data_IF_705794917632
#
_entry.id   IF_705794917632
#
_cell.length_a   1.000
_cell.length_b   1.000
_cell.length_c   1.000
_cell.angle_alpha   90.00
_cell.angle_beta   90.00
_cell.angle_gamma   90.00
#
_symmetry.space_group_name_H-M   'P 1'
#
loop_
_entity.id
_entity.type
_entity.pdbx_description
1 polymer ?
#
# COMPACT_ATOMS: atom_id res chain seq x y z
N UNK A 1 -25.01 -73.90 22.61
CA UNK A 1 -24.09 -75.07 22.29
C UNK A 1 -23.51 -74.60 21.30
N UNK A 2 -21.88 -74.38 21.46
CA UNK A 2 -21.06 -74.34 20.40
C UNK A 2 -21.20 -74.33 19.16
N UNK A 3 -20.67 -73.41 17.98
CA UNK A 3 -19.35 -73.01 17.16
C UNK A 3 -19.81 -72.21 16.40
N UNK A 4 -19.12 -71.28 16.04
CA UNK A 4 -17.93 -70.27 16.24
C UNK A 4 -17.72 -70.74 14.04
N UNK A 5 -17.16 -69.73 13.23
CA UNK A 5 -16.44 -69.34 11.98
C UNK A 5 -16.44 -70.13 10.65
N UNK A 6 -15.76 -69.59 10.12
CA UNK A 6 -14.70 -68.08 9.56
C UNK A 6 -15.03 -67.54 8.34
N UNK A 7 -14.84 -66.09 7.69
CA UNK A 7 -13.97 -65.76 6.84
C UNK A 7 -14.37 -65.73 5.44
N UNK A 8 -13.62 -65.39 4.66
CA UNK A 8 -13.25 -64.12 4.38
C UNK A 8 -12.59 -63.81 2.84
N UNK A 9 -12.81 -62.23 2.06
CA UNK A 9 -12.08 -62.53 0.87
C UNK A 9 -12.41 -61.31 -0.42
N UNK A 10 -11.88 -60.17 -0.32
CA UNK A 10 -11.50 -59.26 -1.70
C UNK A 10 -11.72 -59.20 -2.78
N UNK A 11 -12.23 -58.38 -3.70
CA UNK A 11 -11.91 -57.32 -4.54
C UNK A 11 -12.16 -57.11 -6.58
N UNK A 12 -12.57 -56.27 -6.60
CA UNK A 12 -12.59 -55.45 -7.74
C UNK A 12 -13.20 -55.38 -9.45
N UNK A 13 -13.86 -54.02 -9.46
CA UNK A 13 -14.09 -53.10 -10.98
C UNK A 13 -15.26 -54.05 -12.01
N UNK A 14 -16.06 -53.08 -12.14
CA UNK A 14 -15.81 -51.58 -13.45
C UNK A 14 -17.36 -50.98 -13.79
N UNK A 15 -17.49 -49.87 -13.64
CA UNK A 15 -17.88 -49.04 -14.49
C UNK A 15 -19.49 -48.95 -14.72
N UNK A 16 -20.39 -48.10 -14.82
CA UNK A 16 -20.90 -46.53 -15.11
C UNK A 16 -21.90 -46.43 -15.45
N UNK A 17 -22.98 -45.50 -15.46
CA UNK A 17 -24.20 -45.22 -16.19
C UNK A 17 -24.15 -43.81 -15.23
N UNK A 18 -24.27 -42.51 -15.77
CA UNK A 18 -24.75 -41.03 -15.30
C UNK A 18 -26.38 -41.11 -15.87
N UNK A 19 -27.08 -40.62 -15.55
CA UNK A 19 -28.12 -39.33 -15.59
C UNK A 19 -28.54 -38.09 -14.23
N UNK A 20 -28.60 -36.90 -14.38
CA UNK A 20 -28.67 -35.91 -13.90
C UNK A 20 -30.09 -36.06 -13.26
N UNK A 21 -30.80 -35.25 -12.12
CA UNK A 21 -31.78 -34.59 -11.58
C UNK A 21 -31.11 -33.72 -9.99
N UNK A 22 -30.66 -32.82 -9.94
CA UNK A 22 -31.27 -31.57 -9.14
C UNK A 22 -31.77 -31.20 -8.22
N UNK A 23 -31.28 -29.99 -7.54
CA UNK A 23 -32.36 -29.26 -6.36
C UNK A 23 -31.89 -29.63 -4.95
N UNK A 24 -31.50 -29.20 -4.56
CA UNK A 24 -31.59 -28.06 -3.29
C UNK A 24 -29.79 -27.65 -2.06
N UNK A 25 -29.41 -27.67 -2.91
CA UNK A 25 -28.24 -26.47 -1.89
C UNK A 25 -29.07 -25.10 -1.64
N UNK A 26 -29.49 -24.90 -0.67
CA UNK A 26 -29.79 -23.88 -0.01
C UNK A 26 -28.55 -22.78 -0.06
N UNK A 27 -28.21 -21.97 -0.55
CA UNK A 27 -27.71 -20.94 -0.75
C UNK A 27 -28.28 -20.10 0.82
N UNK A 28 -26.93 -20.74 2.21
CA UNK A 28 -26.59 -19.50 2.79
C UNK A 28 -25.64 -18.66 2.46
N UNK A 29 -26.13 -17.68 1.95
CA UNK A 29 -25.24 -16.38 1.75
C UNK A 29 -24.80 -16.27 3.38
N UNK A 30 -23.44 -16.43 4.23
CA UNK A 30 -22.72 -15.98 4.53
C UNK A 30 -21.89 -15.04 4.31
N UNK A 31 -22.76 -13.69 4.39
CA UNK A 31 -22.45 -11.94 4.69
C UNK A 31 -21.63 -12.31 5.83
N UNK A 32 -20.34 -12.20 5.85
CA UNK A 32 -19.00 -12.14 6.83
C UNK A 32 -19.62 -10.77 6.64
N UNK A 33 -20.01 -10.20 8.21
CA UNK A 33 -19.65 -8.99 8.39
C UNK A 33 -18.71 -8.26 9.17
N UNK A 34 -17.69 -8.44 8.22
CA UNK A 34 -16.07 -7.81 8.61
C UNK A 34 -17.37 -5.91 8.89
N UNK A 35 -16.57 -5.65 9.98
CA UNK A 35 -16.80 -4.44 10.29
C UNK A 35 -15.74 -3.62 10.27
N UNK A 36 -15.46 -3.04 9.04
CA UNK A 36 -14.53 -2.39 8.37
C UNK A 36 -14.21 -1.21 9.28
N UNK A 37 -13.20 -1.10 9.86
CA UNK A 37 -12.54 0.47 10.90
C UNK A 37 -12.14 1.54 9.73
N UNK A 38 -12.97 1.35 8.14
CA UNK A 38 -12.83 2.49 7.83
C UNK A 38 -13.98 2.98 7.92
N UNK A 39 -13.85 4.21 8.04
CA UNK A 39 -15.13 4.81 8.20
C UNK A 39 -15.80 4.77 6.36
N UNK A 40 -16.81 4.17 5.90
CA UNK A 40 -17.73 3.73 4.54
C UNK A 40 -18.05 5.40 4.10
N UNK A 41 -16.81 5.71 2.89
CA UNK A 41 -17.32 6.36 2.34
C UNK A 41 -18.32 6.28 1.66
N UNK A 42 -19.59 6.94 1.36
CA UNK A 42 -20.91 6.27 0.60
C UNK A 42 -20.45 6.53 -0.66
N UNK A 43 -20.75 4.94 -1.24
CA UNK A 43 -19.97 4.83 -2.24
C UNK A 43 -21.54 4.68 -3.18
N UNK A 44 -22.83 4.94 -2.06
CA UNK A 44 -24.06 5.24 -2.61
C UNK A 44 -24.29 6.59 -3.23
N UNK A 45 -23.37 7.81 -3.41
CA UNK A 45 -23.93 9.16 -3.38
C UNK A 45 -23.67 8.95 -5.13
N UNK A 46 -25.08 8.69 -5.95
CA UNK A 46 -25.01 8.84 -7.38
C UNK A 46 -24.90 10.11 -7.82
N UNK A 47 -23.70 10.77 -8.59
CA UNK A 47 -23.49 11.84 -9.13
C UNK A 47 -24.84 12.08 -10.03
N UNK A 48 -25.20 13.08 -10.18
CA UNK A 48 -26.72 14.00 -10.45
C UNK A 48 -25.96 13.80 -12.18
N UNK A 49 -25.51 14.32 -12.41
CA UNK A 49 -24.86 14.43 -13.77
C UNK A 49 -23.82 13.23 -14.29
N UNK A 50 -23.89 12.84 -15.31
CA UNK A 50 -23.20 11.57 -15.80
C UNK A 50 -22.72 12.01 -17.59
N UNK A 51 -21.73 12.32 -18.11
CA UNK A 51 -21.06 12.08 -19.42
C UNK A 51 -20.11 11.08 -19.92
N UNK A 52 -20.25 10.24 -21.11
CA UNK A 52 -18.79 9.62 -21.56
C UNK A 52 -17.99 10.23 -22.31
N UNK A 53 -16.64 9.80 -22.06
CA UNK A 53 -15.45 10.43 -22.36
C UNK A 53 -15.69 10.65 -23.93
N UNK A 54 -16.21 9.87 -24.75
CA UNK A 54 -17.19 9.17 -26.13
C UNK A 54 -17.35 10.66 -26.46
N UNK A 55 -18.54 11.22 -25.72
CA UNK A 55 -18.94 12.71 -26.03
C UNK A 55 -18.08 14.11 -26.44
N UNK A 56 -16.77 13.59 -25.82
CA UNK A 56 -15.65 15.07 -26.59
C UNK A 56 -15.03 14.67 -27.02
N UNK A 57 -15.21 13.74 -28.17
CA UNK A 57 -14.52 13.41 -29.24
C UNK A 57 -13.62 12.05 -29.21
N UNK A 58 -13.34 11.38 -27.61
CA UNK A 58 -12.33 10.27 -27.39
C UNK A 58 -12.72 8.92 -28.77
N UNK A 59 -11.03 8.58 -28.85
CA UNK A 59 -11.21 7.38 -29.54
C UNK A 59 -10.67 6.38 -28.32
N UNK A 60 -11.07 5.31 -28.19
CA UNK A 60 -11.10 3.68 -27.71
C UNK A 60 -10.15 2.96 -28.51
N UNK A 61 -9.08 3.19 -29.41
CA UNK A 61 -8.43 2.42 -30.13
C UNK A 61 -6.88 2.30 -29.96
N UNK A 62 -6.48 2.91 -28.15
CA UNK A 62 -5.23 2.68 -27.74
C UNK A 62 -3.74 4.07 -28.38
N UNK A 63 -4.20 4.45 -29.82
CA UNK A 63 -3.74 5.01 -30.67
C UNK A 63 -3.34 6.57 -30.15
N UNK A 64 -5.07 7.22 -30.66
CA UNK A 64 -5.14 8.16 -30.33
C UNK A 64 -5.05 9.13 -28.90
N UNK A 65 -4.38 9.94 -29.43
CA UNK A 65 -4.50 11.05 -27.59
C UNK A 65 -5.57 11.73 -27.30
N UNK A 66 -5.87 11.26 -26.32
CA UNK A 66 -7.17 11.75 -26.02
C UNK A 66 -7.12 13.16 -24.66
N UNK A 67 -5.94 13.53 -24.37
CA UNK A 67 -5.62 14.37 -23.68
C UNK A 67 -6.49 15.37 -23.59
N UNK A 68 -7.02 15.83 -24.69
CA UNK A 68 -7.59 17.19 -24.84
C UNK A 68 -9.55 16.60 -24.48
N UNK A 69 -9.64 15.28 -24.93
CA UNK A 69 -11.29 15.28 -24.60
C UNK A 69 -11.08 14.99 -23.07
N UNK A 70 -10.33 13.90 -22.75
CA UNK A 70 -9.81 14.54 -21.22
C UNK A 70 -10.52 15.70 -20.30
N UNK A 71 -9.66 16.67 -20.75
CA UNK A 71 -9.57 17.97 -20.26
C UNK A 71 -10.87 19.04 -20.59
N UNK A 72 -11.75 18.73 -21.95
CA UNK A 72 -12.74 19.27 -22.25
C UNK A 72 -13.66 18.44 -21.10
N UNK A 73 -13.81 17.28 -21.30
CA UNK A 73 -14.91 16.33 -20.28
C UNK A 73 -14.94 17.11 -19.33
N UNK A 74 -13.63 17.05 -18.19
CA UNK A 74 -13.41 17.38 -16.72
C UNK A 74 -14.14 18.98 -16.94
N UNK A 75 -13.57 19.51 -17.70
CA UNK A 75 -14.07 21.28 -17.88
C UNK A 75 -15.20 21.33 -17.48
N UNK A 76 -16.16 20.77 -18.45
CA UNK A 76 -17.33 20.68 -18.70
C UNK A 76 -18.86 20.24 -17.61
N UNK A 77 -17.81 19.38 -16.83
CA UNK A 77 -18.07 18.67 -15.32
C UNK A 77 -18.10 19.54 -14.14
N UNK A 78 -16.99 20.38 -14.52
CA UNK A 78 -17.06 21.28 -13.61
C UNK A 78 -18.49 22.28 -13.21
N UNK A 79 -18.81 22.62 -14.16
CA UNK A 79 -20.12 23.30 -13.99
C UNK A 79 -21.17 22.50 -13.20
N UNK A 80 -20.91 21.59 -12.46
CA UNK A 80 -21.87 20.64 -11.88
C UNK A 80 -21.18 20.34 -10.51
N UNK A 81 -20.15 21.21 -10.41
CA UNK A 81 -19.33 20.97 -8.96
C UNK A 81 -20.33 21.38 -8.04
N UNK A 82 -21.20 22.64 -8.06
CA UNK A 82 -21.99 23.30 -7.01
C UNK A 82 -23.27 22.47 -7.46
N UNK A 83 -23.32 21.44 -7.84
CA UNK A 83 -24.68 20.50 -8.28
C UNK A 83 -25.14 19.49 -7.40
N UNK A 84 -24.30 18.88 -6.61
CA UNK A 84 -24.16 17.59 -6.21
C UNK A 84 -22.94 16.63 -6.97
N UNK A 85 -21.92 17.47 -8.17
CA UNK A 85 -20.95 16.45 -8.90
C UNK A 85 -21.34 15.74 -9.84
N UNK A 86 -20.50 15.52 -10.16
CA UNK A 86 -20.65 14.39 -11.68
C UNK A 86 -19.71 13.51 -12.13
N UNK A 87 -20.43 12.71 -12.94
CA UNK A 87 -19.35 11.16 -13.64
C UNK A 87 -19.06 11.52 -15.01
N UNK A 88 -17.78 11.09 -14.83
CA UNK A 88 -16.63 11.05 -15.74
C UNK A 88 -16.80 9.60 -16.24
N UNK A 89 -17.58 8.94 -17.25
CA UNK A 89 -17.83 7.71 -17.87
C UNK A 89 -16.70 7.24 -19.11
N UNK A 90 -16.01 5.87 -18.54
CA UNK A 90 -14.96 5.72 -19.64
C UNK A 90 -15.62 4.57 -19.83
N UNK A 91 -16.15 4.15 -21.17
CA UNK A 91 -15.89 2.73 -21.43
C UNK A 91 -15.43 1.92 -21.87
N UNK A 92 -15.20 0.28 -22.11
CA UNK A 92 -14.78 -0.69 -22.59
C UNK A 92 -14.10 0.24 -23.73
N UNK A 93 -12.44 0.02 -24.26
CA UNK A 93 -11.45 0.38 -25.15
C UNK A 93 -10.60 1.23 -24.30
N UNK A 94 -9.31 1.40 -25.09
CA UNK A 94 -7.94 1.46 -24.77
C UNK A 94 -7.90 3.09 -24.92
N UNK A 95 -7.50 4.15 -24.32
CA UNK A 95 -7.69 5.68 -23.68
C UNK A 95 -6.18 5.93 -24.01
N UNK A 96 -5.78 6.16 -24.94
CA UNK A 96 -4.19 6.94 -24.78
C UNK A 96 -4.35 8.09 -24.03
N UNK A 97 -3.82 8.90 -23.24
CA UNK A 97 -3.50 9.56 -22.88
C UNK A 97 -2.73 10.40 -22.41
N UNK A 98 -2.14 11.69 -22.40
CA UNK A 98 -1.06 12.19 -21.18
C UNK A 98 -1.72 13.03 -19.94
N UNK A 99 -1.00 13.59 -19.34
CA UNK A 99 -1.49 14.13 -17.66
C UNK A 99 -3.02 15.07 -18.12
N UNK A 100 -3.75 14.59 -16.97
CA UNK A 100 -5.01 15.20 -16.87
C UNK A 100 -5.46 15.89 -15.19
N UNK A 101 -5.90 16.79 -14.97
CA UNK A 101 -6.33 17.13 -13.91
C UNK A 101 -7.96 16.62 -13.32
N UNK A 102 -7.72 16.06 -12.34
CA UNK A 102 -9.50 16.06 -12.10
C UNK A 102 -9.88 17.14 -11.29
N UNK A 103 -11.02 17.16 -10.80
CA UNK A 103 -11.95 18.59 -10.22
C UNK A 103 -12.55 17.99 -8.43
N UNK A 104 -12.67 18.61 -7.89
CA UNK A 104 -13.93 18.55 -6.75
C UNK A 104 -15.50 17.86 -7.22
N UNK A 105 -16.11 16.81 -6.20
CA UNK A 105 -16.72 16.47 -6.68
C UNK A 105 -17.50 15.68 -7.88
N UNK A 106 -15.90 15.25 -8.58
CA UNK A 106 -15.67 14.45 -9.91
C UNK A 106 -15.82 12.31 -9.41
N UNK A 107 -16.93 11.76 -10.06
CA UNK A 107 -16.46 10.34 -10.36
C UNK A 107 -16.15 10.06 -11.31
N UNK A 108 -14.56 9.80 -11.51
CA UNK A 108 -14.03 8.70 -12.69
C UNK A 108 -14.41 7.14 -12.44
N UNK A 109 -15.40 6.77 -13.12
CA UNK A 109 -15.44 5.82 -13.64
C UNK A 109 -15.27 5.15 -14.98
N UNK A 110 -14.48 3.77 -14.47
CA UNK A 110 -13.90 3.02 -15.34
C UNK A 110 -14.48 1.87 -15.59
N UNK A 111 -15.73 1.56 -16.97
CA UNK A 111 -15.96 0.32 -16.93
C UNK A 111 -15.08 -0.94 -17.31
N UNK A 112 -15.65 -2.34 -16.96
CA UNK A 112 -15.04 -3.57 -17.45
C UNK A 112 -14.52 -3.07 -18.77
N UNK A 113 -13.52 -3.61 -19.26
CA UNK A 113 -12.54 -3.67 -20.33
C UNK A 113 -11.80 -2.35 -21.12
N UNK A 114 -12.32 -1.34 -20.08
CA UNK A 114 -11.56 0.03 -20.30
C UNK A 114 -10.44 -0.01 -19.83
N UNK A 115 -9.33 0.78 -20.67
CA UNK A 115 -8.17 0.70 -20.42
C UNK A 115 -7.79 2.32 -20.72
N UNK A 116 -7.29 3.06 -19.22
CA UNK A 116 -6.68 4.14 -19.67
C UNK A 116 -5.40 4.06 -19.62
N UNK A 117 -4.47 4.63 -20.93
CA UNK A 117 -2.90 4.20 -21.55
C UNK A 117 -2.32 5.61 -20.99
N UNK A 118 -1.42 5.43 -20.35
CA UNK A 118 -0.45 6.56 -20.21
C UNK A 118 0.53 6.70 -21.10
N UNK A 119 0.52 7.87 -21.90
CA UNK A 119 1.47 8.42 -22.89
C UNK A 119 3.17 7.62 -23.21
N UNK A 120 3.24 7.12 -24.13
CA UNK A 120 4.91 6.83 -24.17
C UNK A 120 5.89 8.15 -24.21
N UNK A 121 5.24 9.57 -24.41
CA UNK A 121 6.11 10.48 -25.35
C UNK A 121 5.90 10.73 -23.52
N UNK A 122 7.02 11.46 -23.04
CA UNK A 122 7.32 12.77 -22.25
C UNK A 122 7.15 14.11 -22.49
N UNK A 123 6.47 14.36 -23.55
CA UNK A 123 6.11 15.83 -23.82
C UNK A 123 4.64 16.01 -23.56
N UNK A 124 3.91 15.04 -22.84
CA UNK A 124 2.78 14.59 -22.78
C UNK A 124 2.16 14.48 -21.32
N UNK A 125 3.51 14.85 -20.33
CA UNK A 125 3.60 14.54 -19.20
C UNK A 125 4.00 16.35 -18.29
N UNK A 126 3.54 16.96 -18.43
CA UNK A 126 3.79 18.40 -18.19
C UNK A 126 4.95 18.69 -16.75
N UNK A 127 6.01 19.35 -17.06
CA UNK A 127 6.81 19.02 -15.75
C UNK A 127 6.74 20.51 -14.45
N UNK A 128 5.89 20.16 -13.45
CA UNK A 128 6.08 20.54 -12.35
C UNK A 128 7.07 20.78 -11.46
N UNK A 129 6.61 21.75 -10.45
CA UNK A 129 7.32 22.03 -8.70
C UNK A 129 7.47 20.43 -8.17
N UNK A 130 8.69 20.52 -7.80
CA UNK A 130 8.60 19.38 -6.56
C UNK A 130 7.33 19.46 -5.29
N UNK A 131 7.62 18.54 -4.68
CA UNK A 131 7.12 18.36 -3.64
C UNK A 131 7.38 19.92 -2.43
N UNK A 132 6.76 20.40 -1.86
CA UNK A 132 7.39 21.25 -0.75
C UNK A 132 8.33 20.65 0.15
N UNK A 133 7.56 19.46 0.45
CA UNK A 133 8.21 18.54 1.73
C UNK A 133 9.60 17.83 1.41
N UNK A 134 10.01 18.23 -0.23
CA UNK A 134 10.76 17.33 -0.86
C UNK A 134 12.17 18.04 -1.01
N UNK A 135 12.26 19.11 -1.66
CA UNK A 135 12.47 20.55 -2.11
C UNK A 135 13.35 20.65 -3.20
N UNK A 136 13.09 19.09 -3.54
CA UNK A 136 13.66 18.24 -5.14
C UNK A 136 12.96 17.58 -5.62
N UNK A 137 12.79 17.23 -6.78
CA UNK A 137 12.79 16.00 -7.47
C UNK A 137 13.41 14.52 -7.10
N UNK A 138 12.79 13.76 -6.36
CA UNK A 138 13.21 12.36 -5.82
C UNK A 138 14.14 11.78 -6.08
N UNK A 139 13.97 11.82 -8.04
CA UNK A 139 15.32 11.33 -8.36
C UNK A 139 16.64 12.32 -8.99
N UNK A 140 16.30 13.37 -9.27
CA UNK A 140 16.94 13.87 -10.05
C UNK A 140 16.48 15.53 -9.04
N UNK A 141 17.39 16.43 -9.15
CA UNK A 141 17.04 17.91 -9.01
C UNK A 141 16.45 18.27 -10.23
N UNK A 142 15.74 19.04 -9.57
CA UNK A 142 14.90 20.32 -10.24
C UNK A 142 13.65 19.78 -9.97
N UNK A 143 12.50 19.68 -11.10
CA UNK A 143 11.27 19.35 -11.41
C UNK A 143 11.04 17.76 -11.29
N UNK A 144 9.41 17.83 -11.54
CA UNK A 144 8.95 16.35 -11.92
C UNK A 144 7.99 16.43 -12.82
N UNK A 145 8.17 15.07 -13.41
CA UNK A 145 6.66 14.98 -14.75
C UNK A 145 5.24 15.02 -13.59
N UNK A 146 4.08 15.57 -14.13
CA UNK A 146 2.91 15.23 -13.28
C UNK A 146 2.67 14.26 -13.42
N UNK A 147 1.50 13.81 -12.65
CA UNK A 147 1.34 12.33 -12.84
C UNK A 147 0.06 11.96 -14.12
N UNK A 148 0.01 10.70 -14.26
CA UNK A 148 -0.85 10.34 -15.52
C UNK A 148 -2.30 11.19 -14.78
N UNK A 149 -3.06 10.81 -13.57
CA UNK A 149 -3.96 11.23 -13.13
C UNK A 149 -3.74 11.75 -11.81
N UNK A 150 -3.77 13.44 -11.69
CA UNK A 150 -3.54 14.16 -11.28
C UNK A 150 -5.13 15.01 -10.46
N UNK A 151 -4.57 15.62 -8.84
CA UNK A 151 -5.68 16.28 -8.61
C UNK A 151 -4.65 17.28 -7.42
N UNK A 152 -5.23 18.86 -7.66
CA UNK A 152 -4.80 19.45 -6.13
C UNK A 152 -6.07 19.88 -5.57
N UNK A 153 -5.71 20.17 -4.22
CA UNK A 153 -6.80 20.56 -3.79
C UNK A 153 -8.29 20.22 -3.86
N UNK A 154 -8.44 19.24 -3.99
CA UNK A 154 -9.84 18.87 -4.47
C UNK A 154 -10.45 17.97 -2.78
N UNK A 155 -12.10 18.11 -3.12
CA UNK A 155 -12.69 17.88 -2.28
C UNK A 155 -13.85 16.39 -2.84
N UNK A 156 -13.93 15.49 -2.61
CA UNK A 156 -14.70 14.58 -2.52
C UNK A 156 -14.65 13.83 -4.41
N UNK A 157 -13.92 13.46 -4.73
CA UNK A 157 -13.27 12.57 -5.71
C UNK A 157 -13.17 11.07 -5.73
N UNK A 158 -14.06 10.57 -6.31
CA UNK A 158 -13.76 9.21 -6.33
C UNK A 158 -13.24 8.70 -8.08
N UNK A 159 -12.47 7.80 -7.83
CA UNK A 159 -11.63 6.58 -8.97
C UNK A 159 -12.40 5.23 -8.54
N UNK A 160 -13.23 4.84 -9.49
CA UNK A 160 -13.65 3.65 -9.42
C UNK A 160 -14.31 3.18 -10.70
N UNK A 161 -14.78 2.04 -10.78
CA UNK A 161 -15.33 1.02 -11.82
C UNK A 161 -15.87 -0.25 -11.80
N UNK A 162 -16.19 -0.88 -12.91
CA UNK A 162 -16.37 -2.75 -13.36
C UNK A 162 -14.83 -2.95 -13.31
N UNK A 163 -14.20 -3.02 -12.66
CA UNK A 163 -12.51 -3.43 -12.39
C UNK A 163 -12.36 -3.17 -13.98
N UNK A 164 -12.26 -1.37 -14.45
CA UNK A 164 -11.21 -1.35 -15.32
C UNK A 164 -10.05 -0.69 -14.87
N UNK A 165 -9.14 -0.72 -15.66
CA UNK A 165 -7.47 -0.73 -15.79
C UNK A 165 -6.73 0.87 -15.85
N UNK A 166 -5.83 1.33 -14.99
CA UNK A 166 -5.27 2.33 -15.20
C UNK A 166 -3.81 2.01 -15.78
N UNK A 167 -3.16 1.91 -16.85
CA UNK A 167 -2.13 1.35 -17.48
C UNK A 167 -1.13 2.28 -17.70
N UNK A 168 0.02 2.69 -17.30
CA UNK A 168 1.03 3.70 -16.84
C UNK A 168 2.00 3.50 -17.98
N UNK A 169 2.05 2.68 -18.87
CA UNK A 169 2.92 2.16 -19.95
C UNK A 169 4.14 2.33 -19.36
N UNK A 170 5.17 1.82 -18.11
CA UNK A 170 5.79 2.42 -17.32
C UNK A 170 7.15 1.94 -18.11
N UNK A 171 7.09 0.77 -18.85
CA UNK A 171 8.70 0.28 -19.13
C UNK A 171 9.63 1.08 -20.37
N UNK A 172 8.91 1.98 -20.30
CA UNK A 172 9.58 3.40 -21.34
C UNK A 172 9.85 4.42 -20.14
N UNK A 173 9.76 4.19 -18.98
CA UNK A 173 10.24 5.44 -17.75
C UNK A 173 11.46 4.53 -17.21
N UNK A 174 11.22 3.19 -17.29
CA UNK A 174 11.92 2.25 -16.34
C UNK A 174 13.73 2.33 -16.99
N UNK A 175 13.62 2.10 -18.55
CA UNK A 175 14.40 2.05 -19.22
C UNK A 175 15.33 3.39 -19.29
N UNK A 176 14.30 4.47 -19.35
CA UNK A 176 15.39 5.86 -19.26
C UNK A 176 16.00 5.78 -17.86
N UNK A 177 15.73 5.61 -16.65
CA UNK A 177 15.75 5.53 -15.23
C UNK A 177 17.22 4.26 -15.37
N UNK A 178 17.43 3.36 -15.81
CA UNK A 178 18.15 2.31 -15.68
C UNK A 178 19.34 2.90 -16.75
N UNK A 179 18.99 3.69 -17.53
CA UNK A 179 20.07 4.08 -18.59
C UNK A 179 20.48 5.34 -18.07
N UNK A 180 20.15 5.88 -17.05
CA UNK A 180 20.29 7.39 -16.31
C UNK A 180 20.28 8.32 -17.40
N UNK A 181 19.18 8.41 -18.26
CA UNK A 181 18.39 9.59 -19.24
C UNK A 181 17.63 10.46 -18.91
N UNK A 182 17.43 10.22 -18.11
CA UNK A 182 16.29 10.80 -17.20
C UNK A 182 16.40 12.29 -16.93
N UNK A 183 15.60 13.25 -17.76
CA UNK A 183 15.55 14.90 -17.39
C UNK A 183 15.33 15.60 -16.11
N UNK A 184 13.86 14.44 -15.81
CA UNK A 184 13.42 14.82 -14.46
C UNK A 184 12.97 13.99 -14.10
N UNK A 185 12.59 13.50 -12.54
CA UNK A 185 11.82 12.82 -11.55
C UNK A 185 10.70 12.29 -12.67
N UNK A 186 10.16 10.45 -12.73
CA UNK A 186 9.18 10.28 -13.04
C UNK A 186 7.93 10.82 -12.50
N UNK A 187 7.10 10.52 -13.61
CA UNK A 187 5.69 10.55 -13.12
C UNK A 187 5.42 9.17 -12.30
N UNK A 188 4.16 9.98 -11.06
CA UNK A 188 3.47 8.70 -10.66
C UNK A 188 1.98 8.49 -11.73
N UNK A 189 1.49 7.65 -11.44
CA UNK A 189 0.03 6.93 -11.56
C UNK A 189 -1.12 7.73 -11.62
N UNK A 190 -1.22 7.97 -10.60
CA UNK A 190 -1.99 8.78 -9.25
C UNK A 190 -1.58 9.69 -8.14
N UNK A 191 -2.23 10.63 -8.76
CA UNK A 191 -1.27 11.75 -7.32
C UNK A 191 -2.46 12.80 -7.06
N UNK A 192 -2.85 12.54 -5.86
CA UNK A 192 -3.70 13.38 -5.47
C UNK A 192 -2.93 14.59 -4.17
N UNK A 193 -2.83 15.73 -4.49
CA UNK A 193 -2.19 16.53 -3.54
C UNK A 193 -3.52 17.73 -3.08
N UNK A 194 -3.32 17.80 -1.65
CA UNK A 194 -3.88 18.32 -0.95
C UNK A 194 -5.43 18.39 -0.69
N UNK A 195 -5.59 16.93 -0.87
CA UNK A 195 -7.21 16.65 -1.00
C UNK A 195 -7.95 15.95 -0.31
N UNK A 196 -9.34 15.97 0.16
CA UNK A 196 -10.18 15.30 1.27
C UNK A 196 -11.39 14.83 0.92
N UNK A 197 -11.46 13.59 1.19
CA UNK A 197 -12.51 12.92 0.95
C UNK A 197 -12.32 12.10 -0.43
N UNK A 198 -11.23 11.00 -0.33
CA UNK A 198 -11.23 10.53 -1.65
C UNK A 198 -11.29 8.79 -1.21
N UNK A 199 -11.93 8.54 -2.52
CA UNK A 199 -12.17 7.23 -2.96
C UNK A 199 -11.59 6.96 -4.22
N UNK A 200 -10.79 5.59 -3.87
CA UNK A 200 -10.31 5.04 -5.10
C UNK A 200 -10.41 3.28 -4.64
N UNK A 201 -10.99 2.74 -5.50
CA UNK A 201 -11.92 1.47 -5.71
C UNK A 201 -12.23 0.68 -7.03
N UNK A 202 -12.32 -0.86 -6.74
CA UNK A 202 -12.69 -1.82 -8.29
C UNK A 202 -12.34 -1.46 -9.41
N UNK A 203 -10.48 -0.95 -9.28
CA UNK A 203 -9.83 -1.06 -10.60
C UNK A 203 -8.72 -1.45 -10.29
N UNK A 204 -7.97 -1.47 -11.60
CA UNK A 204 -6.52 -2.28 -11.74
C UNK A 204 -5.44 -1.17 -12.20
N UNK A 205 -4.61 -1.05 -11.66
CA UNK A 205 -3.12 -0.49 -11.86
C UNK A 205 -1.84 -1.01 -12.65
N UNK A 206 -1.75 -0.94 -13.27
CA UNK A 206 -0.58 -1.70 -14.39
C UNK A 206 0.45 -0.56 -14.27
N UNK A 207 1.84 -1.37 -14.48
CA UNK A 207 3.33 -0.31 -14.87
C UNK A 207 3.10 0.64 -14.75
N UNK A 208 3.07 1.06 -13.21
CA UNK A 208 3.66 2.84 -13.07
C UNK A 208 4.62 3.23 -13.54
N UNK A 209 4.74 4.37 -14.04
CA UNK A 209 6.20 4.71 -14.41
C UNK A 209 7.36 5.19 -13.18
N UNK A 210 6.72 5.06 -11.93
CA UNK A 210 7.26 5.12 -10.97
C UNK A 210 6.40 4.94 -9.35
N UNK A 211 5.63 5.60 -8.74
CA UNK A 211 4.81 5.35 -7.57
C UNK A 211 3.57 5.30 -8.13
N UNK A 212 2.78 4.58 -7.24
CA UNK A 212 1.31 3.88 -8.01
C UNK A 212 0.35 4.92 -7.86
N UNK A 213 0.29 4.69 -6.25
CA UNK A 213 -0.54 5.59 -5.82
C UNK A 213 -0.79 6.91 -4.74
N UNK A 214 -0.13 8.23 -5.09
CA UNK A 214 0.47 9.03 -4.04
C UNK A 214 -0.74 9.85 -3.63
N UNK A 215 -1.34 9.68 -2.66
CA UNK A 215 -2.14 10.70 -1.81
C UNK A 215 -1.29 11.24 -0.79
N UNK A 216 -1.08 12.48 -1.05
CA UNK A 216 0.04 13.62 -0.63
C UNK A 216 -0.69 14.46 0.11
N UNK A 217 0.01 15.14 1.70
CA UNK A 217 -0.97 16.04 1.99
C UNK A 217 -2.41 15.79 2.23
N UNK A 218 -3.01 14.59 2.27
CA UNK A 218 -4.46 14.13 2.35
C UNK A 218 -5.24 14.35 3.49
N UNK A 219 -6.59 14.41 3.75
CA UNK A 219 -7.23 13.76 4.75
C UNK A 219 -8.70 13.05 4.30
N UNK A 220 -8.82 11.62 4.91
CA UNK A 220 -9.66 11.20 4.69
C UNK A 220 -9.69 10.10 3.57
N UNK A 221 -8.68 9.19 3.31
CA UNK A 221 -8.64 8.58 2.16
C UNK A 221 -8.98 7.16 1.67
N UNK A 222 -9.97 6.43 1.33
CA UNK A 222 -9.90 5.50 1.11
C UNK A 222 -9.31 4.56 -0.27
N UNK A 223 -8.83 3.46 -0.06
CA UNK A 223 -7.84 3.03 -1.05
C UNK A 223 -8.60 1.25 -0.80
N UNK A 224 -9.74 0.81 -1.64
CA UNK A 224 -9.97 -0.04 -1.70
C UNK A 224 -10.18 -1.41 -2.63
N UNK A 225 -10.20 -2.94 -2.55
CA UNK A 225 -10.74 -3.75 -3.77
C UNK A 225 -9.97 -2.91 -4.93
N UNK A 226 -8.45 -3.31 -4.64
CA UNK A 226 -7.68 -2.22 -5.92
C UNK A 226 -6.44 -3.55 -6.27
N UNK A 227 -6.36 -4.26 -7.45
CA UNK A 227 -5.23 -4.76 -7.84
C UNK A 227 -4.08 -3.45 -8.20
N UNK A 228 -2.57 -3.93 -7.80
CA UNK A 228 -1.37 -2.80 -8.21
C UNK A 228 -0.29 -4.09 -8.72
N UNK A 229 -0.49 -3.91 -10.06
CA UNK A 229 1.11 -4.76 -10.39
C UNK A 229 1.63 -4.27 -11.91
N UNK A 230 3.17 -4.51 -11.02
CA UNK A 230 4.48 -4.17 -12.01
C UNK A 230 5.10 -5.86 -12.02
N UNK A 231 5.87 -5.10 -13.31
CA UNK A 231 7.25 -6.67 -13.46
C UNK A 231 7.72 -6.63 -11.71
N UNK A 232 8.56 -7.05 -11.64
CA UNK A 232 9.44 -7.46 -10.39
C UNK A 232 10.83 -6.76 -10.66
N UNK A 233 10.97 -6.34 -11.95
CA UNK A 233 12.16 -5.45 -12.08
C UNK A 233 11.95 -4.20 -12.23
N UNK A 234 10.65 -3.87 -12.13
CA UNK A 234 10.31 -1.84 -12.01
C UNK A 234 10.77 -1.02 -11.22
N UNK A 235 11.39 -0.43 -11.58
CA UNK A 235 12.39 0.50 -10.39
C UNK A 235 11.11 1.56 -9.66
N UNK A 236 11.30 1.39 -8.15
CA UNK A 236 10.37 2.48 -7.45
C UNK A 236 9.12 2.57 -7.95
N UNK A 237 8.61 1.01 -8.39
CA UNK A 237 6.55 0.82 -8.39
C UNK A 237 6.45 0.45 -6.87
N UNK A 238 6.53 1.18 -6.10
CA UNK A 238 5.68 1.47 -5.06
C UNK A 238 4.06 1.70 -5.10
N UNK A 239 3.32 0.46 -4.14
CA UNK A 239 2.47 0.21 -4.24
C UNK A 239 1.25 1.85 -3.98
N UNK A 240 1.19 2.02 -2.50
CA UNK A 240 0.72 3.24 -2.16
C UNK A 240 0.95 4.03 -1.00
N UNK A 241 1.52 5.10 -1.45
CA UNK A 241 2.12 6.08 -0.52
C UNK A 241 1.19 6.92 0.44
N UNK A 242 1.24 7.03 1.41
CA UNK A 242 0.25 7.65 2.34
C UNK A 242 1.29 8.83 2.47
N UNK A 243 1.74 10.23 1.81
CA UNK A 243 2.54 11.07 2.56
C UNK A 243 2.16 11.98 3.01
N UNK A 244 2.41 12.84 4.22
CA UNK A 244 1.82 13.73 5.18
C UNK A 244 0.45 13.70 5.25
N UNK A 245 -0.14 12.74 5.42
CA UNK A 245 -1.67 12.39 5.18
C UNK A 245 -2.53 11.81 6.59
N UNK A 246 -3.51 12.13 6.68
CA UNK A 246 -4.30 12.19 7.83
C UNK A 246 -5.54 11.17 7.64
N UNK A 247 -5.55 10.09 8.51
CA UNK A 247 -6.77 9.40 8.11
C UNK A 247 -6.91 8.72 6.89
N UNK A 248 -6.05 7.75 6.84
CA UNK A 248 -6.33 6.79 5.53
C UNK A 248 -6.62 5.51 5.77
N UNK A 249 -7.03 4.86 4.79
CA UNK A 249 -7.70 3.39 5.21
C UNK A 249 -7.32 2.83 3.71
N UNK A 250 -6.40 1.74 4.05
CA UNK A 250 -6.24 0.70 2.71
C UNK A 250 -6.95 -0.79 2.98
N UNK A 251 -7.56 -1.19 2.36
CA UNK A 251 -8.06 -2.80 2.81
C UNK A 251 -8.56 -3.31 1.45
N UNK A 252 -8.23 -4.57 1.85
CA UNK A 252 -8.95 -5.60 0.15
C UNK A 252 -7.68 -5.72 -0.71
N UNK A 253 -6.45 -5.45 -0.98
CA UNK A 253 -5.83 -4.88 -1.69
C UNK A 253 -4.88 -6.03 -2.16
N UNK A 254 -4.67 -6.32 -3.72
CA UNK A 254 -3.44 -7.50 -3.89
C UNK A 254 -2.64 -6.25 -4.44
N UNK A 255 -1.27 -6.16 -4.36
CA UNK A 255 -0.10 -5.69 -4.59
C UNK A 255 0.92 -6.76 -5.20
N UNK A 256 1.52 -6.34 -6.25
CA UNK A 256 2.87 -7.15 -7.01
C UNK A 256 3.39 -6.21 -7.61
N UNK A 257 4.65 -5.52 -7.15
CA UNK A 257 5.10 -4.57 -7.69
C UNK A 257 6.76 -4.75 -7.81
N UNK A 258 7.97 -3.93 -7.96
CA UNK A 258 9.23 -3.74 -7.93
C UNK A 258 9.65 -3.27 -6.44
N UNK A 259 9.23 -2.85 -6.62
CA UNK A 259 9.06 -1.92 -4.62
C UNK A 259 7.92 -1.57 -3.62
N UNK A 260 7.95 -1.25 -2.49
CA UNK A 260 7.21 -1.47 -1.62
C UNK A 260 5.69 -1.33 -2.11
N UNK A 261 5.35 -2.39 -1.01
CA UNK A 261 3.33 -2.71 -1.55
C UNK A 261 2.76 -1.32 -0.61
N UNK A 262 3.38 -0.95 0.36
CA UNK A 262 2.64 0.27 1.13
C UNK A 262 3.70 1.05 1.90
N UNK A 263 4.24 2.28 1.35
CA UNK A 263 5.46 2.78 1.81
C UNK A 263 4.56 4.56 2.37
N UNK A 264 4.69 4.57 3.74
CA UNK A 264 4.38 5.66 4.36
C UNK A 264 5.41 6.57 5.08
N UNK A 265 5.14 7.71 4.26
CA UNK A 265 6.05 8.39 4.05
C UNK A 265 5.34 10.27 4.58
N UNK A 266 6.29 11.15 4.92
CA UNK A 266 6.09 12.38 5.56
C UNK A 266 6.98 13.67 5.29
N UNK A 267 7.58 13.73 3.67
CA UNK A 267 8.96 14.76 3.35
C UNK A 267 10.09 13.97 3.93
N UNK A 268 11.44 14.93 3.24
CA UNK A 268 12.60 14.68 3.36
C UNK A 268 13.58 15.86 3.94
N UNK A 269 14.11 15.10 5.20
CA UNK A 269 14.96 16.28 5.61
C UNK A 269 14.53 17.57 5.76
N UNK A 270 15.50 18.30 6.14
CA UNK A 270 14.86 19.83 6.55
C UNK A 270 14.08 20.08 5.73
N UNK A 271 13.41 19.74 4.73
CA UNK A 271 12.13 20.04 3.72
C UNK A 271 10.61 19.63 4.14
N UNK A 272 11.13 18.50 4.69
CA UNK A 272 9.84 17.38 5.26
C UNK A 272 9.95 18.01 6.68
N UNK A 273 10.90 18.47 7.39
CA UNK A 273 10.61 19.54 8.86
C UNK A 273 10.47 20.58 8.71
N UNK A 274 10.65 21.32 8.08
CA UNK A 274 10.16 22.72 7.91
C UNK A 274 8.85 22.84 7.38
N UNK A 275 7.98 21.64 6.60
CA UNK A 275 7.02 21.86 5.82
C UNK A 275 5.97 21.12 7.32
N UNK A 276 6.62 20.31 8.36
CA UNK A 276 5.64 20.33 9.54
C UNK A 276 4.38 19.58 9.56
N UNK A 277 4.41 18.58 8.51
CA UNK A 277 3.35 18.05 8.43
C UNK A 277 3.31 15.96 8.03
N UNK A 278 2.72 15.74 9.33
CA UNK A 278 2.99 14.22 9.55
C UNK A 278 2.10 13.30 8.86
N UNK A 279 2.54 12.21 8.29
CA UNK A 279 0.84 11.25 8.00
C UNK A 279 1.02 10.59 9.53
N UNK A 280 -0.27 10.06 9.47
CA UNK A 280 -1.22 9.83 11.03
C UNK A 280 -2.41 9.22 10.58
N UNK A 281 -2.89 8.40 11.43
CA UNK A 281 -4.21 7.51 11.45
C UNK A 281 -4.09 7.02 10.35
N UNK A 282 -3.38 5.80 10.15
CA UNK A 282 -3.40 5.19 8.74
C UNK A 282 -3.91 3.92 9.22
N UNK A 283 -4.53 2.99 8.32
CA UNK A 283 -5.00 1.85 8.75
C UNK A 283 -5.01 1.03 7.35
N UNK A 284 -4.37 -0.28 7.56
CA UNK A 284 -3.96 -1.28 6.97
C UNK A 284 -4.88 -2.26 6.81
N UNK A 285 -5.70 -3.34 5.91
CA UNK A 285 -6.00 -4.65 6.57
C UNK A 285 -6.08 -5.25 5.36
N UNK A 286 -6.31 -6.83 5.48
CA UNK A 286 -6.63 -7.27 4.31
C UNK A 286 -5.58 -7.25 2.91
N UNK A 287 -4.22 -6.95 3.39
CA UNK A 287 -3.41 -6.60 2.12
C UNK A 287 -2.64 -8.48 1.72
N UNK A 288 -2.43 -8.56 0.39
CA UNK A 288 -2.00 -9.54 -0.27
C UNK A 288 -0.94 -9.13 -1.28
N UNK A 289 0.26 -9.41 -0.83
CA UNK A 289 1.00 -9.25 -2.17
C UNK A 289 2.97 -9.85 -2.28
N UNK A 290 3.14 -9.16 -3.43
CA UNK A 290 4.81 -9.68 -3.69
C UNK A 290 5.78 -8.46 -3.96
N UNK A 291 7.00 -8.18 -3.51
CA UNK A 291 7.80 -7.52 -3.68
C UNK A 291 9.17 -7.29 -3.48
N UNK A 292 10.01 -7.00 -4.56
CA UNK A 292 11.61 -7.37 -4.21
C UNK A 292 12.10 -6.13 -3.45
N UNK A 293 11.14 -5.50 -2.55
CA UNK A 293 11.69 -4.12 -1.41
C UNK A 293 10.95 -4.90 0.10
N UNK A 294 9.82 -3.94 -0.04
CA UNK A 294 9.08 -4.84 1.67
C UNK A 294 7.83 -4.25 1.64
N UNK A 295 7.02 -5.10 1.95
CA UNK A 295 5.75 -5.21 2.37
C UNK A 295 4.95 -4.02 2.98
N UNK A 296 5.18 -4.07 4.41
CA UNK A 296 4.70 -2.76 4.89
C UNK A 296 5.88 -1.65 5.34
N UNK A 297 6.33 -0.78 4.65
CA UNK A 297 7.49 0.20 4.40
C UNK A 297 6.98 1.52 5.58
N UNK A 298 8.09 1.84 6.30
CA UNK A 298 7.61 3.64 6.71
C UNK A 298 9.11 4.01 6.41
N UNK A 299 9.05 5.59 5.97
CA UNK A 299 9.99 6.24 5.54
C UNK A 299 10.58 5.83 3.78
N UNK A 300 11.54 5.99 3.62
CA UNK A 300 12.77 6.36 4.68
C UNK A 300 12.50 8.48 4.41
N UNK A 301 11.38 9.00 3.92
CA UNK A 301 11.12 10.50 3.86
C UNK A 301 9.97 10.22 5.11
N UNK A 302 10.86 10.32 5.99
CA UNK A 302 9.69 10.63 7.55
C UNK A 302 9.70 11.70 8.03
N UNK A 303 10.42 12.78 7.71
CA UNK A 303 10.78 14.12 8.60
C UNK A 303 9.74 14.95 8.77
N UNK A 304 8.86 14.92 8.53
CA UNK A 304 7.52 15.43 8.81
C UNK A 304 6.93 14.58 10.22
N UNK A 305 7.16 13.24 10.50
CA UNK A 305 6.67 12.63 11.57
C UNK A 305 5.44 12.06 10.99
N UNK A 306 5.73 10.29 10.98
CA UNK A 306 4.75 9.14 10.93
C UNK A 306 3.95 8.75 12.54
N UNK A 307 2.90 8.85 12.70
CA UNK A 307 2.20 8.07 14.26
C UNK A 307 0.83 7.31 13.68
N UNK A 308 0.31 6.73 14.71
CA UNK A 308 -0.88 6.04 14.76
C UNK A 308 -1.21 5.27 12.99
N UNK A 309 -0.17 4.00 13.29
CA UNK A 309 -0.43 3.32 12.33
C UNK A 309 -0.84 1.87 12.43
N UNK A 310 -2.03 1.43 11.84
CA UNK A 310 -1.91 0.01 12.70
C UNK A 310 -2.20 -1.13 11.19
N UNK A 311 -1.68 -1.77 11.04
CA UNK A 311 -1.64 -2.89 9.93
C UNK A 311 -2.08 -4.31 10.43
N UNK A 312 -3.16 -5.04 9.79
CA UNK A 312 -3.69 -6.57 10.13
C UNK A 312 -4.12 -6.87 9.26
N UNK A 313 -4.25 -8.24 9.43
CA UNK A 313 -4.72 -9.51 8.50
C UNK A 313 -3.80 -9.05 6.71
N UNK A 314 -2.68 -9.35 7.52
CA UNK A 314 -1.71 -9.46 6.31
C UNK A 314 -0.61 -10.53 5.63
N UNK A 315 -1.15 -10.98 4.43
CA UNK A 315 -0.59 -11.97 3.61
C UNK A 315 1.03 -11.64 2.79
N UNK A 316 2.17 -11.43 3.02
CA UNK A 316 3.00 -11.31 2.48
C UNK A 316 3.88 -12.36 1.38
N UNK A 317 4.39 -12.73 0.87
CA UNK A 317 4.89 -14.12 -0.20
C UNK A 317 5.71 -13.38 -1.09
N UNK A 318 7.10 -14.10 -1.48
CA UNK A 318 8.12 -14.03 -2.41
C UNK A 318 8.75 -12.17 -1.96
N UNK A 319 9.15 -12.05 -0.71
CA UNK A 319 9.87 -10.74 -0.89
C UNK A 319 11.00 -10.34 0.14
N UNK A 320 11.53 -9.68 -0.08
CA UNK A 320 12.94 -9.48 0.28
C UNK A 320 12.70 -8.61 1.81
N UNK A 321 11.51 -7.97 2.36
CA UNK A 321 11.65 -7.63 3.87
C UNK A 321 10.06 -8.42 3.88
N UNK A 322 9.15 -8.04 4.79
CA UNK A 322 7.52 -8.15 5.27
C UNK A 322 7.70 -6.56 5.82
N UNK A 323 8.00 -6.52 7.22
CA UNK A 323 7.89 -4.94 7.54
C UNK A 323 9.03 -4.36 7.71
N UNK A 324 9.11 -3.03 7.94
CA UNK A 324 10.20 -2.25 7.12
C UNK A 324 10.14 -0.73 7.76
N UNK A 325 11.40 -0.19 8.57
CA UNK A 325 11.31 0.71 8.66
C UNK A 325 12.73 1.61 8.50
N UNK A 326 12.99 2.49 7.38
CA UNK A 326 14.07 3.17 7.01
C UNK A 326 14.21 4.82 7.68
N UNK A 327 15.16 4.86 8.00
CA UNK A 327 15.62 6.64 8.33
C UNK A 327 17.32 6.57 8.39
N UNK A 328 17.95 7.81 8.47
CA UNK A 328 18.78 8.25 8.46
C UNK A 328 18.98 9.60 9.86
N UNK A 329 20.72 9.55 10.20
CA UNK A 329 20.77 10.60 10.61
C UNK A 329 20.42 12.19 9.70
N UNK A 330 19.83 12.89 9.62
CA UNK A 330 19.55 14.19 8.61
C UNK A 330 17.80 14.28 8.73
N UNK A 331 17.01 13.31 8.88
CA UNK A 331 15.89 13.03 8.52
C UNK A 331 15.14 13.75 10.16
N UNK A 332 15.26 14.11 10.98
CA UNK A 332 14.62 14.39 12.19
C UNK A 332 13.47 13.13 12.11
N UNK A 333 12.43 13.91 12.81
CA UNK A 333 10.81 13.35 12.53
C UNK A 333 10.86 12.49 13.79
N UNK A 334 10.22 11.72 13.14
CA UNK A 334 9.69 10.44 14.28
C UNK A 334 9.06 9.63 13.63
N UNK A 335 9.55 8.24 14.01
CA UNK A 335 8.00 7.23 13.96
C UNK A 335 7.55 6.32 15.26
N UNK A 336 6.33 6.58 15.52
CA UNK A 336 6.38 6.39 16.80
C UNK A 336 4.36 6.01 16.67
N UNK A 337 4.17 4.64 17.66
CA UNK A 337 1.99 4.65 17.91
C UNK A 337 2.24 3.73 16.88
N UNK A 338 3.13 2.48 16.36
CA UNK A 338 2.94 1.53 15.04
C UNK A 338 2.62 0.19 16.02
N UNK A 339 0.92 -0.02 14.85
CA UNK A 339 0.44 -1.67 15.67
C UNK A 339 0.21 -2.48 14.40
N UNK A 340 1.42 -3.54 14.23
CA UNK A 340 1.20 -4.56 13.24
C UNK A 340 1.12 -5.67 14.08
N UNK A 341 0.17 -6.28 13.22
CA UNK A 341 -0.51 -7.54 13.92
C UNK A 341 -1.06 -8.44 12.95
N UNK A 342 -1.65 -10.22 13.32
CA UNK A 342 -1.65 -10.86 12.15
C UNK A 342 -1.17 -11.74 10.97
N UNK A 343 0.29 -11.37 10.71
CA UNK A 343 0.74 -11.09 9.36
C UNK A 343 1.06 -12.85 9.27
N UNK A 344 0.75 -13.45 8.13
CA UNK A 344 1.28 -14.38 7.70
C UNK A 344 2.71 -14.05 6.38
N UNK A 345 3.54 -15.04 6.60
CA UNK A 345 4.80 -14.73 5.90
C UNK A 345 5.34 -15.63 4.93
N UNK A 346 5.69 -16.09 3.84
CA UNK A 346 6.23 -17.22 2.87
C UNK A 346 7.17 -16.64 1.99
N UNK A 347 8.34 -17.30 1.88
CA UNK A 347 9.35 -17.16 1.50
C UNK A 347 9.90 -15.75 1.66
N UNK A 348 10.14 -15.37 2.71
CA UNK A 348 10.22 -13.27 2.88
C UNK A 348 12.24 -13.66 3.23
N UNK A 349 12.75 -12.64 2.20
CA UNK A 349 14.37 -12.66 3.00
C UNK A 349 14.39 -12.21 4.38
N UNK A 350 13.65 -11.16 4.94
CA UNK A 350 14.06 -10.75 5.95
C UNK A 350 12.57 -9.74 6.82
N UNK A 351 11.83 -10.98 8.05
CA UNK A 351 10.46 -10.45 8.45
C UNK A 351 10.31 -8.94 9.05
N UNK A 352 11.31 -8.96 9.95
CA UNK A 352 11.45 -7.55 10.50
C UNK A 352 12.93 -6.95 10.08
N UNK A 353 12.58 -5.49 9.03
CA UNK A 353 13.72 -5.07 8.73
C UNK A 353 13.90 -3.29 9.73
N UNK A 354 14.66 -2.92 10.68
CA UNK A 354 14.92 -1.44 10.47
C UNK A 354 15.79 -1.17 10.16
N UNK A 355 16.32 -0.19 9.60
CA UNK A 355 17.60 0.41 9.18
C UNK A 355 17.72 2.06 9.66
N UNK A 356 18.45 1.90 10.24
CA UNK A 356 18.73 4.00 10.68
C UNK A 356 19.86 4.48 9.97
N UNK A 357 20.69 4.04 9.21
CA UNK A 357 21.53 4.60 8.05
C UNK A 357 20.77 4.32 6.85
N UNK A 358 20.31 4.35 6.33
CA UNK A 358 19.64 4.48 4.80
C UNK A 358 20.51 5.05 3.96
N UNK A 359 20.83 6.52 4.04
CA UNK A 359 22.23 7.48 3.31
C UNK A 359 21.56 7.96 2.76
N UNK A 360 20.46 8.06 1.89
CA UNK A 360 20.24 8.81 0.59
C UNK A 360 19.14 10.41 1.17
N UNK A 361 19.68 11.64 0.66
CA UNK A 361 19.48 12.98 0.96
C UNK A 361 19.09 13.80 -0.15
N UNK A 362 18.85 14.73 0.37
CA UNK A 362 17.97 15.97 -1.26
C UNK A 362 19.28 16.41 -1.61
N UNK A 363 20.15 16.84 -0.71
CA UNK A 363 21.41 17.40 -1.15
C UNK A 363 22.53 17.07 0.28
N UNK A 364 23.70 18.07 0.18
CA UNK A 364 24.75 17.54 1.09
C UNK A 364 24.44 18.77 2.04
N UNK A 365 23.56 19.65 2.05
CA UNK A 365 23.42 20.71 2.95
C UNK A 365 22.43 20.53 4.46
N UNK A 366 22.05 18.82 4.37
CA UNK A 366 20.99 18.16 5.33
C UNK A 366 21.70 18.32 6.80
N UNK A 367 20.48 18.59 8.06
CA UNK A 367 21.22 18.91 9.18
C UNK A 367 21.61 17.30 9.61
N UNK A 368 23.17 16.98 9.82
CA UNK A 368 23.14 15.25 10.38
C UNK A 368 23.24 14.93 11.57
N UNK A 369 23.27 16.06 12.14
CA UNK A 369 22.65 16.22 13.60
C UNK A 369 21.12 16.14 14.31
N UNK A 370 20.19 15.97 12.82
CA UNK A 370 18.72 16.00 12.73
C UNK A 370 18.54 14.38 13.04
N UNK A 371 18.48 13.78 14.27
CA UNK A 371 18.15 12.50 14.73
C UNK A 371 16.73 12.18 14.65
N UNK A 372 16.64 10.85 14.54
CA UNK A 372 14.83 10.76 13.83
C UNK A 372 14.50 9.79 15.57
N UNK A 373 13.41 9.85 16.27
CA UNK A 373 12.71 9.38 17.00
C UNK A 373 12.00 8.33 16.71
N UNK A 374 12.69 7.12 16.82
CA UNK A 374 11.80 5.63 16.50
C UNK A 374 11.53 5.24 17.86
N UNK A 375 10.35 4.81 17.95
CA UNK A 375 9.62 4.74 19.71
C UNK A 375 8.32 3.49 19.04
N UNK A 376 7.88 3.41 20.29
CA UNK A 376 6.84 2.10 20.11
C UNK A 376 6.14 1.76 19.32
N UNK A 377 7.15 1.18 18.75
CA UNK A 377 6.73 -0.33 17.55
C UNK A 377 6.07 -1.37 18.19
N UNK A 378 5.13 -2.15 18.02
CA UNK A 378 4.35 -3.20 18.50
C UNK A 378 4.39 -4.23 17.04
N UNK A 379 5.20 -5.08 17.03
CA UNK A 379 4.51 -6.40 15.64
C UNK A 379 4.24 -7.41 16.44
N UNK A 380 3.18 -8.01 16.82
CA UNK A 380 2.30 -9.29 17.43
C UNK A 380 1.80 -10.26 15.98
N UNK A 381 1.63 -11.60 16.68
CA UNK A 381 1.14 -12.26 16.46
C UNK A 381 1.50 -13.12 14.57
N UNK A 382 2.42 -12.80 14.00
CA UNK A 382 3.37 -13.19 12.91
C UNK A 382 3.53 -14.53 12.90
N UNK A 383 3.27 -15.02 11.68
CA UNK A 383 4.16 -16.68 11.23
C UNK A 383 4.32 -16.21 10.01
N UNK A 384 5.56 -16.92 9.70
CA UNK A 384 6.60 -17.29 9.27
C UNK A 384 7.04 -18.40 8.30
N UNK A 385 7.06 -18.84 7.07
CA UNK A 385 7.22 -20.15 6.59
C UNK A 385 8.74 -19.82 5.79
N UNK A 386 9.44 -20.45 5.52
CA UNK A 386 10.65 -20.21 4.65
C UNK A 386 11.09 -18.56 4.76
N UNK A 387 11.68 -18.59 5.98
CA UNK A 387 11.87 -17.05 6.31
C UNK A 387 13.61 -17.00 6.07
N UNK A 388 14.30 -16.08 5.68
CA UNK A 388 15.56 -16.62 5.57
C UNK A 388 16.72 -15.87 6.87
N UNK A 389 16.20 -14.45 7.21
CA UNK A 389 16.16 -14.37 8.64
C UNK A 389 14.79 -13.51 9.26
N UNK A 390 15.17 -13.64 10.71
CA UNK A 390 13.86 -13.41 11.73
C UNK A 390 14.05 -11.81 11.42
N UNK A 391 15.05 -11.06 11.72
CA UNK A 391 15.21 -9.64 11.78
C UNK A 391 16.45 -9.36 11.88
N UNK A 392 16.30 -7.91 11.71
CA UNK A 392 17.64 -6.77 10.68
C UNK A 392 17.43 -5.86 11.53
N UNK A 393 17.57 -5.63 13.40
CA UNK A 393 17.15 -4.19 13.30
C UNK A 393 18.66 -3.33 13.68
N UNK A 394 18.87 -2.24 12.98
CA UNK A 394 19.97 -1.55 13.64
C UNK A 394 19.03 -0.09 14.00
N UNK A 395 19.29 0.74 14.76
CA UNK A 395 19.07 2.12 15.12
C UNK A 395 20.22 2.32 14.99
N UNK A 396 20.64 3.79 15.59
CA UNK A 396 21.62 4.24 15.40
C UNK A 396 22.32 4.75 16.40
N UNK A 397 23.61 4.92 16.04
CA UNK A 397 24.73 5.13 17.49
C UNK A 397 24.25 5.79 17.88
N UNK A 398 24.27 6.00 19.15
CA UNK A 398 23.47 7.40 20.23
C UNK A 398 22.52 7.17 20.22
N UNK A 399 21.56 7.15 19.52
CA UNK A 399 20.14 7.40 19.77
C UNK A 399 19.68 6.40 19.20
N UNK A 400 19.16 5.22 20.37
CA UNK A 400 18.99 4.18 20.13
C UNK A 400 17.60 4.25 19.49
N UNK A 401 16.88 2.97 18.99
CA UNK A 401 15.26 2.63 18.29
C UNK A 401 14.63 1.75 19.88
N UNK A 402 13.81 2.59 20.25
CA UNK A 402 13.68 2.03 21.92
C UNK A 402 12.05 1.91 22.13
N UNK A 403 11.60 1.17 23.11
CA UNK A 403 9.99 0.67 23.00
C UNK A 403 9.62 -0.52 21.60
N UNK A 404 10.65 -1.14 21.31
CA UNK A 404 10.30 -2.27 20.26
C UNK A 404 9.72 -3.47 20.85
N UNK A 405 8.49 -3.77 20.98
CA UNK A 405 7.69 -4.89 21.35
C UNK A 405 7.22 -5.87 20.20
N UNK A 406 7.76 -7.32 20.31
CA UNK A 406 7.83 -8.41 19.90
C UNK A 406 6.84 -9.40 20.29
N UNK A 407 5.46 -9.77 19.77
CA UNK A 407 4.81 -10.55 20.74
C UNK A 407 4.02 -11.89 19.98
N UNK A 408 4.05 -12.71 20.29
CA UNK A 408 3.92 -14.31 19.66
C UNK A 408 4.17 -14.61 18.22
N UNK A 409 5.58 -14.58 17.83
CA UNK A 409 6.09 -14.42 16.97
C UNK A 409 6.36 -15.75 16.41
N UNK A 410 5.90 -16.60 15.40
CA UNK A 410 7.19 -17.98 14.79
C UNK A 410 7.00 -17.78 13.82
N UNK A 411 8.95 -17.99 13.52
CA UNK A 411 9.44 -17.96 12.14
C UNK A 411 10.36 -19.29 11.82
N UNK A 412 9.81 -19.70 10.59
CA UNK A 412 10.24 -20.79 10.35
C UNK A 412 11.81 -20.49 10.08
N UNK A 413 12.91 -20.44 10.39
CA UNK A 413 14.37 -19.44 9.64
C UNK A 413 15.28 -20.62 9.05
N UNK A 414 15.61 -20.18 7.94
CA UNK A 414 16.67 -20.43 7.26
C UNK A 414 18.10 -20.50 7.47
N UNK A 415 18.35 -19.11 7.94
CA UNK A 415 19.60 -18.31 8.53
C UNK A 415 20.04 -19.30 9.83
N UNK A 416 21.30 -18.91 10.03
CA UNK A 416 21.73 -19.94 10.87
C UNK A 416 22.01 -18.71 12.61
N UNK A 417 22.11 -17.41 11.90
CA UNK A 417 22.17 -16.37 12.53
C UNK A 417 20.89 -15.38 12.25
N UNK A 418 19.76 -15.73 12.92
CA UNK A 418 18.26 -15.19 13.03
C UNK A 418 18.12 -13.74 13.16
N UNK A 419 18.69 -13.35 13.83
CA UNK A 419 18.30 -11.80 14.42
C UNK A 419 19.92 -11.35 14.76
N UNK A 420 19.95 -9.88 13.76
CA UNK A 420 21.04 -8.86 13.86
C UNK A 420 20.62 -7.64 14.58
N UNK A 421 20.86 -6.93 15.67
CA UNK A 421 20.27 -5.89 16.31
C UNK A 421 21.57 -4.74 17.09
N UNK A 422 21.25 -4.13 16.57
CA UNK A 422 22.32 -2.81 17.33
C UNK A 422 21.41 -1.91 17.28
N UNK A 423 22.15 -1.17 18.52
CA UNK A 423 21.32 0.19 19.20
C UNK A 423 19.84 0.09 18.96
N UNK A 424 19.41 -0.81 19.54
CA UNK A 424 17.90 -0.59 19.59
C UNK A 424 17.45 -0.84 20.96
N UNK A 425 16.40 -1.02 21.89
CA UNK A 425 15.64 -1.53 23.22
C UNK A 425 14.42 -1.64 23.27
N UNK A 426 14.12 -2.75 23.53
CA UNK A 426 12.79 -2.94 23.37
C UNK A 426 12.64 -4.44 24.06
N UNK A 427 11.52 -5.39 23.98
CA UNK A 427 10.90 -6.27 24.87
C UNK A 427 10.09 -7.15 23.81
N UNK A 428 10.59 -8.73 24.20
CA UNK A 428 9.82 -10.02 23.87
C UNK A 428 9.01 -10.91 24.11
N UNK A 429 7.86 -11.54 24.09
CA UNK A 429 7.08 -12.51 24.60
C UNK A 429 7.00 -13.57 23.42
N UNK A 430 7.15 -14.87 23.57
CA UNK A 430 6.36 -15.72 22.79
C UNK A 430 7.11 -15.76 20.94
N UNK A 431 8.51 -15.30 20.84
CA UNK A 431 9.36 -15.08 20.32
C UNK A 431 9.77 -16.41 19.81
N UNK A 432 9.93 -17.08 18.34
CA UNK A 432 10.08 -18.01 17.77
C UNK A 432 10.96 -17.84 16.28
N UNK A 433 12.58 -17.68 16.35
CA UNK A 433 13.57 -18.43 17.22
C UNK A 433 13.71 -17.18 18.14
N UNK A 434 14.64 -17.03 19.35
CA UNK A 434 14.69 -16.28 20.62
C UNK A 434 15.81 -15.03 19.76
N UNK A 435 15.22 -14.04 20.41
CA UNK A 435 15.17 -12.78 19.74
C UNK A 435 16.99 -12.11 20.62
N UNK A 436 17.10 -11.51 19.59
CA UNK A 436 19.10 -10.95 20.37
C UNK A 436 19.02 -10.07 21.55
N UNK A 437 19.97 -10.10 22.38
CA UNK A 437 19.86 -9.37 24.01
C UNK A 437 19.46 -7.83 24.22
N UNK A 438 19.58 -7.09 22.84
CA UNK A 438 18.50 -6.00 23.15
C UNK A 438 17.04 -5.81 23.08
N UNK A 439 16.03 -7.14 23.04
CA UNK A 439 15.01 -7.02 22.71
C UNK A 439 14.59 -8.65 23.17
N UNK A 440 15.37 -9.19 24.29
CA UNK A 440 15.27 -9.86 25.43
C UNK A 440 14.47 -9.88 26.36
N UNK A 441 14.20 -8.42 27.38
CA UNK A 441 13.15 -8.10 27.76
C UNK A 441 11.99 -8.77 27.76
N UNK A 442 11.52 -9.32 28.55
CA UNK A 442 9.33 -9.52 28.69
C UNK A 442 9.02 -8.61 28.94
N UNK A 443 7.69 -8.65 28.18
CA UNK A 443 7.02 -7.50 28.26
C UNK A 443 5.96 -7.52 29.55
N UNK A 444 5.92 -8.87 30.37
CA UNK A 444 5.24 -8.98 31.25
C UNK A 444 6.17 -9.24 32.69
N UNK A 445 5.51 -8.37 33.57
CA UNK A 445 4.33 -7.95 34.30
C UNK A 445 5.09 -6.32 33.89
N UNK A 446 6.26 -6.14 33.63
CA UNK A 446 7.26 -4.61 34.31
C UNK A 446 6.96 -3.52 33.09
N UNK A 447 6.73 -3.64 31.55
CA UNK A 447 7.07 -3.03 30.57
C UNK A 447 5.57 -3.59 29.66
N UNK A 448 4.57 -3.37 29.97
CA UNK A 448 3.19 -3.50 29.22
C UNK A 448 2.86 -2.03 28.93
N UNK A 449 3.68 -0.89 29.53
CA UNK A 449 2.89 0.20 29.29
C UNK A 449 4.06 0.62 28.34
N UNK A 450 5.37 -0.08 28.34
CA UNK A 450 5.90 1.03 27.17
C UNK A 450 5.75 0.45 25.47
N UNK A 451 5.46 -0.95 25.82
CA UNK A 451 4.55 -1.18 23.99
C UNK A 451 3.27 -0.55 23.86
N UNK A 452 3.34 -0.26 22.67
CA UNK A 452 1.99 0.54 22.16
C UNK A 452 1.29 -0.52 21.72
N UNK A 453 -0.36 0.00 22.21
CA UNK A 453 -1.51 -1.09 22.02
C UNK A 453 -2.19 -0.35 21.71
N UNK A 454 -3.68 -0.82 20.68
CA UNK A 454 -4.20 -0.36 20.30
C UNK A 454 -5.24 0.35 21.45
N UNK A 455 -6.14 1.43 21.71
CA UNK A 455 -6.84 1.73 22.26
C UNK A 455 -7.92 0.94 22.80
N UNK A 456 -8.79 0.11 23.80
CA UNK A 456 -10.02 -0.59 23.99
C UNK A 456 -11.43 -0.44 22.66
N UNK A 457 -11.24 0.60 22.56
CA UNK A 457 -12.16 0.88 21.32
C UNK A 457 -12.28 -0.14 20.15
N UNK A 458 -11.21 0.02 19.66
CA UNK A 458 -10.40 -1.18 18.49
C UNK A 458 -10.47 -2.33 18.92
N UNK A 459 -10.45 -3.23 19.92
CA UNK A 459 -10.65 -4.26 20.59
C UNK A 459 -11.55 -4.74 20.12
N UNK A 460 -12.99 -4.42 20.88
CA UNK A 460 -14.41 -4.86 20.07
C UNK A 460 -14.73 -5.45 18.70
N UNK A 461 -14.01 -4.85 17.60
CA UNK A 461 -13.86 -5.00 16.10
C UNK A 461 -13.09 -6.19 15.67
N UNK A 462 -11.83 -6.48 16.25
CA UNK A 462 -10.89 -7.13 15.79
C UNK A 462 -11.36 -8.37 16.29
N UNK A 463 -11.78 -8.83 17.67
CA UNK A 463 -11.84 -10.21 18.51
C UNK A 463 -13.21 -10.56 18.34
N UNK A 464 -13.94 -10.34 16.81
CA UNK A 464 -15.32 -11.06 16.32
C UNK A 464 -14.76 -12.03 14.80
N UNK A 465 -14.29 -11.75 14.31
CA UNK A 465 -13.64 -12.61 13.28
C UNK A 465 -12.19 -13.56 13.26
N UNK A 466 -11.79 -14.11 14.06
CA UNK A 466 -10.45 -15.09 14.18
C UNK A 466 -10.90 -16.39 14.08
N UNK A 467 -11.26 -16.52 12.64
CA UNK A 467 -12.20 -18.12 12.44
C UNK A 467 -12.26 -18.08 11.24
N UNK A 468 -11.82 -18.81 10.31
CA UNK A 468 -11.44 -19.50 8.89
C UNK A 468 -11.73 -18.15 7.74
N UNK A 469 -10.10 -17.91 7.56
CA UNK A 469 -9.64 -17.53 5.99
C UNK A 469 -8.81 -18.28 5.33
N UNK A 470 -9.31 -19.45 5.22
CA UNK A 470 -8.45 -20.53 4.19
C UNK A 470 -9.43 -22.03 3.61
N UNK A 471 -9.77 -21.32 2.56
CA UNK A 471 -10.45 -22.93 1.74
C UNK A 471 -11.27 -21.30 0.92
N UNK A 472 -10.62 -21.28 0.21
CA UNK A 472 -11.07 -21.03 -1.32
C UNK A 472 -10.06 -19.39 -2.53
N UNK A 473 -9.31 -20.19 -2.89
CA UNK A 473 -8.15 -19.66 -3.96
C UNK A 473 -7.69 -20.89 -4.79
#
# INVERSE_FOLDING_TARGET
MRMFLTDCGMFLLQLVDVFLVLVLFSCSTWTVWSSSCCNRINLKEVRPHSVSITEFGAVGDGITLNTKAFQNAIFYLNSFADKGGAKLFVPAGRWLTGSFDLISHLTLWLDKDAVILGSTNSDDWPVVDPLPSYGRGRELPGGRHKSLIYGRNLTDVVITGNNGTIDGQGSIWWNKFWNKTLDYTRPHLVELMNSTGVLISNITFLNSPFWTIHPVYCRNVTIRNVAILAPQSSPNTDGIDPDSSDNVCIEDCYISTGDDLISIKSGWDGYGTSFGRPSTNINIRRLIGKTTSAGIAIGSEMSGGVSEVQAEDIYIFDSRSAIRIKTSPGRGGYVRNVYISNMILANVDIAIRFTGLYGEHPDDTYDKDALPVIEKVTIKDVIGKNVKRAGLIQGIEGDNFVNICLSNITLNVRSKTPWNCSYVKGYSDLVSPETCEPLKERIFPEHSSDCYYLPNRLKSLSNQNSGAWLLSW
#
